data_IF_358315709239
#
_entry.id   IF_358315709239
#
_cell.length_a   1.000
_cell.length_b   1.000
_cell.length_c   1.000
_cell.angle_alpha   90.00
_cell.angle_beta   90.00
_cell.angle_gamma   90.00
#
_symmetry.space_group_name_H-M   'P 1'
#
loop_
_entity.id
_entity.type
_entity.pdbx_description
1 polymer ?
#
# COMPACT_ATOMS: atom_id res chain seq x y z
N UNK A 1 -2.41 -3.43 -12.43
CA UNK A 1 -2.71 -2.30 -11.27
C UNK A 1 -2.10 -0.81 -11.61
N UNK A 2 -2.96 -0.07 -11.61
CA UNK A 2 -2.78 1.42 -11.79
C UNK A 2 -3.04 2.24 -10.09
N UNK A 3 -1.38 2.33 -9.67
CA UNK A 3 -1.63 3.17 -8.37
C UNK A 3 -1.43 4.68 -8.49
N UNK A 4 -1.21 5.31 -9.90
CA UNK A 4 -0.70 6.84 -9.75
C UNK A 4 -1.79 7.81 -9.16
N UNK A 5 -2.72 7.04 -9.08
CA UNK A 5 -3.43 8.46 -8.48
C UNK A 5 -4.12 7.92 -6.96
N UNK A 6 -2.64 7.59 -6.22
CA UNK A 6 -3.03 7.01 -4.93
C UNK A 6 -2.84 8.27 -4.11
N UNK A 7 -2.94 9.26 -4.17
CA UNK A 7 -3.00 10.51 -2.91
C UNK A 7 -4.40 10.94 -3.11
N UNK A 8 -5.45 10.79 -3.98
CA UNK A 8 -6.31 10.93 -4.28
C UNK A 8 -7.41 9.81 -4.41
N UNK A 9 -7.15 8.75 -3.90
CA UNK A 9 -7.83 7.55 -3.69
C UNK A 9 -8.41 7.09 -2.64
N UNK A 10 -9.39 7.19 -2.43
CA UNK A 10 -10.42 6.77 -1.20
C UNK A 10 -9.27 5.94 -0.38
N UNK A 11 -8.86 5.50 0.77
CA UNK A 11 -7.79 5.11 1.21
C UNK A 11 -8.40 3.20 1.72
N UNK A 12 -9.63 3.40 2.31
CA UNK A 12 -10.11 2.61 1.93
C UNK A 12 -10.49 1.32 0.37
N UNK A 13 -10.11 2.22 -0.70
CA UNK A 13 -10.04 1.46 -1.87
C UNK A 13 -8.51 1.26 -1.83
N UNK A 14 -8.11 2.08 -1.92
CA UNK A 14 -6.56 1.92 -1.46
C UNK A 14 -5.63 0.65 -0.92
N UNK A 15 -6.13 0.42 0.16
CA UNK A 15 -6.17 -0.17 1.01
C UNK A 15 -5.97 -2.20 0.73
N UNK A 16 -7.16 -1.86 -0.03
CA UNK A 16 -8.20 -3.52 -0.72
C UNK A 16 -6.36 -3.80 -1.71
N UNK A 17 -6.44 -2.75 -2.38
CA UNK A 17 -5.28 -3.21 -4.07
C UNK A 17 -4.09 -3.11 -3.34
N UNK A 18 -3.62 -2.27 -2.35
CA UNK A 18 -2.21 -2.74 -1.76
C UNK A 18 -2.02 -3.89 -0.99
N UNK A 19 -3.18 -4.34 -0.35
CA UNK A 19 -3.23 -5.64 -0.03
C UNK A 19 -3.19 -6.94 -1.24
N UNK A 20 -3.97 -6.96 -2.04
CA UNK A 20 -3.71 -7.56 -3.22
C UNK A 20 -2.78 -7.74 -3.92
N UNK A 21 -2.20 -6.90 -4.28
CA UNK A 21 -0.47 -6.13 -4.26
C UNK A 21 0.02 -6.87 -3.74
N UNK A 22 0.51 -7.13 -2.76
CA UNK A 22 1.47 -7.81 -1.70
C UNK A 22 1.47 -9.26 -1.06
N UNK A 23 0.46 -9.26 -1.46
CA UNK A 23 -0.09 -11.10 -1.51
C UNK A 23 0.11 -11.71 -3.11
N UNK A 24 -0.08 -10.86 -3.92
CA UNK A 24 0.41 -11.96 -5.55
C UNK A 24 1.68 -11.29 -6.01
N UNK A 25 2.11 -10.19 -5.68
CA UNK A 25 3.07 -9.71 -6.93
C UNK A 25 4.09 -9.13 -5.94
N UNK A 26 4.35 -8.55 -4.61
CA UNK A 26 5.24 -8.11 -4.10
C UNK A 26 5.30 -8.65 -2.96
N UNK A 27 6.73 -9.17 -2.66
CA UNK A 27 7.61 -9.59 -1.29
C UNK A 27 7.65 -8.62 -0.53
N UNK A 28 7.42 -7.41 -0.14
CA UNK A 28 7.17 -6.55 0.98
C UNK A 28 6.80 -5.29 0.04
N UNK A 29 6.55 -4.18 1.03
CA UNK A 29 5.83 -2.97 0.96
C UNK A 29 6.38 -2.08 0.16
N UNK A 30 8.40 -2.32 0.51
CA UNK A 30 9.46 -1.53 0.01
C UNK A 30 9.47 -2.04 -1.78
N UNK A 31 9.60 -3.22 -1.44
CA UNK A 31 9.42 -4.27 -3.59
C UNK A 31 8.13 -3.15 -4.16
N UNK A 32 6.66 -3.67 -3.06
CA UNK A 32 5.78 -2.77 -3.91
C UNK A 32 5.81 -1.32 -4.63
N UNK A 33 6.36 -0.47 -3.74
CA UNK A 33 6.79 0.80 -3.75
C UNK A 33 7.65 0.93 -4.51
N UNK A 34 8.65 0.54 -4.84
CA UNK A 34 9.82 0.73 -6.01
C UNK A 34 9.24 -0.03 -7.41
N UNK A 35 8.33 -1.16 -7.39
CA UNK A 35 7.86 -1.19 -8.51
C UNK A 35 6.61 -0.31 -9.37
N UNK A 36 6.10 0.44 -8.64
CA UNK A 36 5.24 1.08 -8.73
C UNK A 36 5.67 2.27 -9.37
N UNK A 37 7.07 3.16 -8.81
CA UNK A 37 7.39 4.06 -8.63
C UNK A 37 6.70 5.30 -7.19
N UNK A 38 6.55 4.90 -6.29
CA UNK A 38 5.43 5.11 -5.25
C UNK A 38 6.45 5.48 -4.06
N UNK A 39 6.00 6.32 -3.18
CA UNK A 39 6.65 6.91 -2.23
C UNK A 39 6.55 5.91 -1.04
N UNK A 40 6.40 4.82 -0.20
CA UNK A 40 6.68 3.83 0.50
C UNK A 40 6.40 4.57 1.86
N UNK A 41 6.50 5.58 2.53
CA UNK A 41 6.62 6.73 3.72
C UNK A 41 5.61 7.48 3.79
N UNK A 42 5.01 7.70 2.12
CA UNK A 42 3.64 8.08 1.95
C UNK A 42 2.79 7.39 1.97
N UNK A 43 2.62 6.57 1.47
CA UNK A 43 1.69 5.23 1.62
C UNK A 43 1.13 4.74 3.27
N UNK A 44 2.54 4.86 3.77
CA UNK A 44 2.56 4.21 5.16
C UNK A 44 1.39 5.58 5.98
N UNK A 45 2.15 6.55 5.14
CA UNK A 45 1.01 7.89 6.34
C UNK A 45 -0.22 7.62 5.84
N UNK A 46 -0.14 7.44 4.34
CA UNK A 46 -2.04 7.82 3.96
C UNK A 46 -2.65 7.06 4.86
N UNK A 47 -2.43 5.34 4.91
CA UNK A 47 -2.91 4.36 5.03
C UNK A 47 -3.00 4.99 6.98
N UNK A 48 -2.39 5.02 7.63
CA UNK A 48 -2.05 5.13 8.84
C UNK A 48 -3.32 6.47 9.47
N UNK A 49 -3.61 7.54 8.66
CA UNK A 49 -3.98 8.64 9.08
C UNK A 49 -5.94 7.90 8.57
N UNK A 50 -6.09 7.01 7.88
CA UNK A 50 -7.26 6.24 7.87
C UNK A 50 -7.50 4.70 8.64
N UNK A 51 -6.54 4.86 9.60
CA UNK A 51 -6.55 3.99 10.43
C UNK A 51 -6.02 2.17 10.43
N UNK A 52 -5.19 2.33 9.44
CA UNK A 52 -4.46 1.13 9.03
C UNK A 52 -3.25 1.25 8.77
N UNK A 53 -2.71 0.11 10.05
CA UNK A 53 -0.88 -0.19 10.13
C UNK A 53 -0.44 -1.07 9.33
N UNK A 54 0.74 -0.78 8.91
CA UNK A 54 1.75 -1.70 8.06
C UNK A 54 1.92 -3.15 8.83
N UNK A 55 1.76 -4.37 9.01
CA UNK A 55 2.36 -5.72 9.60
C UNK A 55 3.54 -5.69 8.62
N UNK A 56 4.14 -5.73 8.51
CA UNK A 56 5.52 -6.34 8.01
C UNK A 56 5.34 -7.71 7.67
N UNK A 57 5.55 -8.53 9.24
CA UNK A 57 5.31 -10.10 9.27
C UNK A 57 4.42 -10.57 8.35
N UNK A 58 2.92 -10.00 8.17
CA UNK A 58 2.07 -10.28 7.33
C UNK A 58 1.83 -10.00 6.00
N UNK A 59 2.82 -9.31 5.81
CA UNK A 59 2.72 -8.64 4.62
C UNK A 59 1.37 -7.67 4.22
N UNK A 60 0.72 -6.66 5.12
CA UNK A 60 -0.53 -6.48 4.68
C UNK A 60 -0.85 -4.96 5.29
N UNK A 61 -1.78 -4.48 5.41
CA UNK A 61 -2.58 -3.42 6.06
C UNK A 61 -3.40 -3.73 6.91
N UNK A 62 -3.55 -3.32 8.09
CA UNK A 62 -4.50 -3.85 8.93
C UNK A 62 -4.85 -2.79 9.81
#
# INVERSE_FOLDING_TARGET
MDLTNWETMDPHLLVGLLNTELRNNAESLVDLAKTHGLPRDGLVRKMEIAGYAYRDEQRQFR
#
